data_IF_345178802739
#
_entry.id   IF_345178802739
#
_cell.length_a   1.000
_cell.length_b   1.000
_cell.length_c   1.000
_cell.angle_alpha   90.00
_cell.angle_beta   90.00
_cell.angle_gamma   90.00
#
_symmetry.space_group_name_H-M   'P 1'
#
loop_
_entity.id
_entity.type
_entity.pdbx_description
1 polymer ?
#
# COMPACT_ATOMS: atom_id res chain seq x y z
N UNK A 1 -0.77 14.26 31.76
CA UNK A 1 0.11 13.78 30.63
C UNK A 1 -0.91 13.17 30.00
N UNK A 2 -1.34 14.38 28.35
CA UNK A 2 -2.09 13.63 27.71
C UNK A 2 -1.50 12.59 27.42
N UNK A 3 -2.88 11.48 27.35
CA UNK A 3 -2.40 9.65 26.88
C UNK A 3 -2.10 9.43 24.95
N UNK A 4 -1.39 9.28 24.35
CA UNK A 4 -1.13 9.30 23.00
C UNK A 4 -1.97 8.52 22.62
N UNK A 5 -3.32 8.63 21.87
CA UNK A 5 -3.65 7.53 21.47
C UNK A 5 -3.17 7.18 20.08
N UNK A 6 -3.53 5.45 19.43
CA UNK A 6 -2.85 5.15 18.38
C UNK A 6 -4.24 4.53 17.66
N UNK A 7 -4.36 4.79 16.20
CA UNK A 7 -5.49 3.74 15.74
C UNK A 7 -5.14 3.61 14.30
N UNK A 8 -5.29 2.74 13.90
CA UNK A 8 -5.03 2.07 12.67
C UNK A 8 -6.20 3.35 11.15
N UNK A 9 -5.27 4.10 10.06
CA UNK A 9 -5.54 5.23 9.47
C UNK A 9 -5.43 4.73 7.91
N UNK A 10 -6.40 4.42 7.42
CA UNK A 10 -6.81 4.27 6.03
C UNK A 10 -6.11 4.89 4.82
N UNK A 11 -5.37 5.27 4.62
CA UNK A 11 -4.38 5.86 3.23
C UNK A 11 -4.84 5.26 1.69
N UNK A 12 -5.21 6.33 0.71
CA UNK A 12 -5.35 6.12 -0.62
C UNK A 12 -4.97 6.43 -1.39
N UNK A 13 -4.21 5.83 -2.61
CA UNK A 13 -3.69 6.70 -4.17
C UNK A 13 -4.05 6.26 -5.24
N UNK A 14 -5.00 6.87 -5.87
CA UNK A 14 -5.02 5.86 -7.28
C UNK A 14 -3.56 6.43 -8.31
N UNK A 15 -3.80 5.03 -8.82
CA UNK A 15 -2.73 5.58 -10.01
C UNK A 15 -3.36 4.78 -11.28
N UNK A 16 -3.31 5.11 -12.30
CA UNK A 16 -3.97 5.12 -13.67
C UNK A 16 -3.25 4.27 -14.51
N UNK A 17 -3.41 3.17 -14.93
CA UNK A 17 -3.38 1.76 -15.54
C UNK A 17 -3.50 1.83 -17.19
N UNK A 18 -3.62 2.49 -18.14
CA UNK A 18 -3.73 2.66 -19.40
C UNK A 18 -5.19 3.34 -19.43
N UNK A 19 -6.05 2.50 -19.43
CA UNK A 19 -7.28 3.39 -19.19
C UNK A 19 -8.38 3.62 -17.46
N UNK A 20 -7.62 2.46 -17.27
CA UNK A 20 -8.35 1.79 -15.64
C UNK A 20 -7.93 3.06 -14.76
N UNK A 21 -7.94 3.56 -13.71
CA UNK A 21 -7.66 3.77 -11.82
C UNK A 21 -7.89 2.42 -11.07
N UNK A 22 -6.49 2.23 -10.75
CA UNK A 22 -6.13 1.39 -9.67
C UNK A 22 -6.43 2.35 -8.14
N UNK A 23 -6.66 1.64 -6.88
CA UNK A 23 -6.59 2.46 -6.08
C UNK A 23 -5.87 1.45 -4.83
N UNK A 24 -4.93 2.37 -4.65
CA UNK A 24 -3.81 1.57 -3.72
C UNK A 24 -4.18 1.91 -2.36
N UNK A 25 -4.35 1.25 -1.27
CA UNK A 25 -5.11 0.98 0.14
C UNK A 25 -3.19 0.61 0.87
N UNK A 26 -3.18 1.77 1.15
CA UNK A 26 -1.97 1.15 2.81
C UNK A 26 -3.12 2.14 4.00
N UNK A 27 -3.01 1.22 5.15
CA UNK A 27 -3.14 1.71 6.20
C UNK A 27 -2.10 1.62 7.56
N UNK A 28 -1.90 2.74 8.17
CA UNK A 28 -0.90 2.71 8.82
C UNK A 28 -1.37 2.57 9.94
N UNK A 29 -0.40 2.85 11.38
CA UNK A 29 -0.73 2.93 12.34
C UNK A 29 -0.46 4.43 12.73
N UNK A 30 -1.26 5.52 12.99
CA UNK A 30 -0.73 6.67 13.15
C UNK A 30 -1.35 7.19 14.71
N UNK A 31 -0.68 8.03 15.56
CA UNK A 31 -0.38 8.54 17.05
C UNK A 31 -1.06 9.85 17.44
N UNK A 32 -1.34 9.76 18.36
CA UNK A 32 -1.69 11.63 18.35
C UNK A 32 -1.75 11.67 20.08
N UNK A 33 -1.40 12.96 20.15
CA UNK A 33 -1.06 13.71 21.47
C UNK A 33 -1.76 15.20 21.39
N UNK A 34 -2.76 15.35 21.83
CA UNK A 34 -3.20 16.80 21.05
C UNK A 34 -3.23 17.08 19.95
N UNK A 35 -2.54 18.41 19.42
CA UNK A 35 -2.22 18.97 17.84
C UNK A 35 -1.16 18.10 17.21
N UNK A 36 -0.22 17.54 17.83
CA UNK A 36 0.51 16.33 17.25
C UNK A 36 0.54 14.73 17.10
N UNK A 37 0.47 14.78 15.68
CA UNK A 37 0.29 13.38 15.28
C UNK A 37 1.51 13.07 14.64
N UNK A 38 1.59 11.54 14.60
CA UNK A 38 2.54 11.28 13.70
C UNK A 38 2.05 10.07 13.63
N UNK A 39 3.45 8.99 12.40
CA UNK A 39 3.05 7.14 12.31
C UNK A 39 4.05 6.57 13.29
N UNK A 40 3.76 5.57 13.35
CA UNK A 40 4.25 4.51 14.02
C UNK A 40 5.25 4.15 13.52
N UNK A 41 6.25 4.24 12.93
CA UNK A 41 6.88 3.75 12.05
C UNK A 41 7.79 2.28 12.69
N UNK A 42 7.29 2.09 13.72
CA UNK A 42 7.85 0.52 14.44
C UNK A 42 6.39 -0.62 14.14
N UNK A 43 5.57 -0.04 13.99
CA UNK A 43 4.50 -0.68 13.25
C UNK A 43 4.61 -1.10 12.22
N UNK A 44 4.55 -1.88 11.50
CA UNK A 44 4.16 -2.07 10.13
C UNK A 44 2.66 -1.83 9.63
N UNK A 45 2.55 -1.31 8.37
CA UNK A 45 1.53 -0.86 7.59
C UNK A 45 0.57 -1.98 7.47
N UNK A 46 -0.77 -2.46 7.58
CA UNK A 46 -1.84 -3.37 6.86
C UNK A 46 -1.94 -3.07 5.29
N UNK A 47 -1.19 -3.60 4.24
CA UNK A 47 -1.63 -3.87 2.83
C UNK A 47 -2.72 -4.47 2.63
N UNK A 48 -3.92 -3.54 2.34
CA UNK A 48 -5.46 -4.11 1.67
C UNK A 48 -5.69 -3.97 0.78
N UNK A 49 -5.46 -4.82 -0.09
CA UNK A 49 -5.44 -4.71 -2.07
C UNK A 49 -5.07 -3.22 -2.40
N UNK A 50 -4.88 -3.61 -4.01
CA UNK A 50 -4.28 -3.03 -5.38
C UNK A 50 -5.53 -3.26 -5.98
N UNK A 51 -6.34 -2.59 -6.16
CA UNK A 51 -7.63 -2.90 -6.64
C UNK A 51 -7.85 -2.16 -8.13
N UNK A 52 -7.81 -2.85 -8.94
CA UNK A 52 -8.36 -1.99 -10.13
C UNK A 52 -9.76 -2.68 -11.30
N UNK A 53 -11.10 -2.47 -10.21
CA UNK A 53 -12.42 -3.53 -11.36
C UNK A 53 -11.91 -4.33 -10.97
N UNK A 54 -12.47 -5.28 -12.62
CA UNK A 54 -12.40 -6.91 -12.62
C UNK A 54 -10.43 -6.93 -13.02
N UNK A 55 -9.84 -6.20 -12.98
CA UNK A 55 -8.26 -6.14 -13.14
C UNK A 55 -7.72 -6.24 -11.94
N UNK A 56 -6.55 -7.26 -11.79
CA UNK A 56 -6.19 -8.04 -10.98
C UNK A 56 -4.37 -7.66 -10.70
N UNK A 57 -3.92 -7.43 -10.03
CA UNK A 57 -2.39 -7.32 -9.76
C UNK A 57 -1.47 -8.06 -9.69
N UNK A 58 -0.44 -8.56 -10.45
CA UNK A 58 0.60 -9.03 -9.75
C UNK A 58 1.55 -8.66 -10.10
N UNK A 59 2.90 -8.40 -8.63
CA UNK A 59 3.91 -7.28 -8.13
C UNK A 59 4.78 -7.63 -7.04
N UNK A 60 5.35 -6.45 -6.69
CA UNK A 60 5.26 -6.31 -5.79
C UNK A 60 4.98 -4.59 -5.24
N UNK A 61 4.46 -4.35 -3.69
CA UNK A 61 4.33 -2.95 -3.40
C UNK A 61 5.40 -3.08 -2.29
N UNK A 62 5.80 -2.10 -2.20
CA UNK A 62 7.43 -1.55 -0.84
C UNK A 62 6.66 -0.46 -0.37
N UNK A 63 6.86 -0.28 1.25
CA UNK A 63 6.33 0.30 1.71
C UNK A 63 7.15 0.84 3.03
N UNK A 64 7.41 2.31 2.89
CA UNK A 64 8.79 2.58 3.91
C UNK A 64 8.26 3.68 5.00
N UNK A 65 8.30 3.53 5.98
CA UNK A 65 7.44 4.66 7.10
C UNK A 65 8.11 5.70 7.47
N UNK A 66 7.62 6.60 7.61
CA UNK A 66 8.33 8.05 8.01
C UNK A 66 7.58 9.03 8.84
N UNK A 67 7.74 9.16 9.65
CA UNK A 67 6.77 10.33 11.13
C UNK A 67 5.43 11.13 10.62
N UNK A 68 5.66 11.65 9.65
CA UNK A 68 4.74 12.80 8.48
C UNK A 68 4.13 11.36 7.58
N UNK A 69 4.38 10.41 7.07
CA UNK A 69 4.00 9.92 5.74
C UNK A 69 4.66 8.63 5.61
N UNK A 70 4.92 8.14 4.09
CA UNK A 70 5.30 7.14 4.06
C UNK A 70 5.87 7.11 1.94
N UNK A 71 7.04 6.59 2.01
CA UNK A 71 7.87 6.23 0.29
C UNK A 71 6.94 4.97 0.21
N UNK A 72 6.53 4.59 -1.15
CA UNK A 72 6.23 2.91 -1.76
C UNK A 72 6.36 3.72 -2.81
N UNK A 73 6.54 2.18 -3.30
CA UNK A 73 7.08 1.89 -4.70
C UNK A 73 6.36 0.87 -5.53
N UNK A 74 5.11 0.62 -6.16
CA UNK A 74 4.57 -0.35 -6.92
C UNK A 74 5.46 -0.50 -8.29
N UNK A 75 5.53 -2.18 -8.57
CA UNK A 75 6.38 -2.41 -9.37
C UNK A 75 5.44 -3.89 -9.81
N UNK A 76 4.66 -3.70 -11.35
CA UNK A 76 4.24 -4.77 -11.53
C UNK A 76 3.34 -4.74 -12.72
N UNK A 77 2.02 -5.67 -12.85
CA UNK A 77 1.51 -5.84 -14.25
C UNK A 77 -0.23 -6.31 -13.40
N UNK A 78 -1.27 -6.05 -14.52
CA UNK A 78 -2.65 -6.18 -13.62
C UNK A 78 -2.81 -6.83 -15.13
N UNK A 79 -3.97 -7.99 -14.95
CA UNK A 79 -4.43 -9.02 -15.82
C UNK A 79 -5.88 -9.40 -15.72
N UNK A 80 -6.86 -9.48 -16.41
CA UNK A 80 -8.13 -9.78 -16.42
C UNK A 80 -8.37 -10.85 -16.02
N UNK A 81 -9.70 -10.91 -15.43
CA UNK A 81 -10.31 -11.81 -14.53
C UNK A 81 -9.70 -13.01 -14.27
N UNK A 82 -8.84 -12.62 -13.37
CA UNK A 82 -7.78 -13.92 -12.35
C UNK A 82 -8.39 -14.12 -11.48
N UNK A 83 -8.04 -14.58 -9.93
CA UNK A 83 -8.17 -14.92 -9.12
C UNK A 83 -6.55 -14.29 -8.47
N UNK A 84 -6.26 -13.20 -7.28
CA UNK A 84 -5.17 -12.60 -6.52
C UNK A 84 -4.97 -13.64 -5.49
N UNK A 85 -3.76 -13.95 -4.90
CA UNK A 85 -3.16 -14.75 -3.93
C UNK A 85 -2.16 -13.30 -3.43
N UNK A 86 -2.57 -12.82 -2.39
CA UNK A 86 -1.18 -12.01 -1.99
C UNK A 86 -0.41 -12.74 -0.53
N UNK A 87 0.74 -12.45 -0.26
CA UNK A 87 1.50 -12.85 0.49
C UNK A 87 2.29 -11.55 1.00
N UNK A 88 1.87 -11.13 2.47
CA UNK A 88 2.80 -9.84 2.99
C UNK A 88 3.34 -10.79 3.75
N UNK A 89 5.38 -9.84 4.08
CA UNK A 89 5.84 -10.44 4.75
C UNK A 89 5.67 -9.83 6.78
N UNK A 90 5.46 -10.65 7.24
CA UNK A 90 5.58 -10.37 8.92
C UNK A 90 6.46 -10.13 9.35
N UNK A 91 6.78 -9.25 10.25
CA UNK A 91 8.63 -9.54 11.02
C UNK A 91 9.14 -8.07 11.42
N UNK A 92 9.87 -7.55 12.37
CA UNK A 92 10.02 -6.27 12.57
C UNK A 92 11.19 -5.45 11.64
N UNK A 93 10.95 -5.24 10.37
CA UNK A 93 11.46 -4.00 9.44
C UNK A 93 10.27 -3.19 9.08
N UNK A 94 11.54 -1.79 9.13
CA UNK A 94 10.66 -0.51 8.67
C UNK A 94 9.88 -0.61 6.95
N UNK A 95 10.72 -1.66 6.09
CA UNK A 95 10.58 -1.61 4.67
C UNK A 95 9.82 -2.41 4.47
N UNK A 96 8.11 -2.59 4.40
CA UNK A 96 6.87 -3.40 4.05
C UNK A 96 6.93 -3.82 3.04
N UNK A 97 7.35 -4.87 2.09
CA UNK A 97 7.28 -5.31 1.18
C UNK A 97 5.97 -6.46 0.86
N UNK A 98 5.01 -6.35 0.12
CA UNK A 98 3.92 -6.93 -0.42
C UNK A 98 4.01 -7.90 -1.80
N UNK A 99 4.12 -9.13 -1.64
CA UNK A 99 3.89 -9.37 -2.79
C UNK A 99 2.85 -9.81 -3.46
N UNK A 100 2.30 -10.36 -4.87
CA UNK A 100 0.69 -10.35 -5.10
C UNK A 100 1.04 -10.87 -6.40
N UNK A 101 0.80 -12.17 -6.27
CA UNK A 101 0.64 -13.50 -7.57
C UNK A 101 -0.83 -13.97 -8.07
N UNK A 102 -1.21 -13.46 -9.17
CA UNK A 102 -2.49 -14.02 -9.64
C UNK A 102 -2.21 -15.89 -10.31
N UNK A 103 -3.26 -16.05 -10.44
CA UNK A 103 -3.84 -17.86 -10.63
C UNK A 103 -3.53 -18.00 -12.49
N UNK A 104 -3.45 -16.85 -13.08
CA UNK A 104 -3.02 -17.17 -14.85
C UNK A 104 -2.74 -15.45 -15.38
N UNK A 105 -1.44 -15.69 -15.91
CA UNK A 105 -0.93 -14.26 -16.62
C UNK A 105 -1.57 -14.10 -18.21
N UNK A 106 -2.36 -15.51 -18.88
CA UNK A 106 -2.73 -15.05 -20.20
C UNK A 106 -3.31 -13.79 -20.57
N UNK A 107 -3.62 -13.04 -19.57
CA UNK A 107 -4.76 -11.95 -20.00
C UNK A 107 -4.41 -10.99 -19.73
N UNK A 108 -3.22 -10.60 -20.12
CA UNK A 108 -2.42 -9.27 -19.18
C UNK A 108 -3.24 -8.04 -19.78
N UNK A 109 -3.11 -6.78 -19.61
CA UNK A 109 -3.92 -5.70 -18.97
C UNK A 109 -2.79 -3.95 -19.39
N UNK A 110 -1.88 -4.36 -18.58
CA UNK A 110 -0.49 -3.80 -18.47
C UNK A 110 0.41 -3.27 -17.43
N UNK A 111 1.13 -2.87 -17.48
CA UNK A 111 2.48 -2.66 -16.46
C UNK A 111 2.03 -1.34 -15.53
N UNK A 112 2.72 -1.24 -14.54
CA UNK A 112 2.16 0.16 -13.77
C UNK A 112 3.82 -0.29 -12.54
N UNK A 113 4.70 0.91 -13.01
CA UNK A 113 5.90 1.09 -11.72
C UNK A 113 5.87 2.40 -11.77
N UNK A 114 5.60 2.87 -10.76
CA UNK A 114 5.72 4.22 -9.95
C UNK A 114 6.82 5.21 -10.09
N UNK A 115 8.02 4.35 -9.87
CA UNK A 115 9.14 4.50 -8.88
C UNK A 115 8.87 4.76 -7.56
N UNK A 116 9.76 5.62 -6.96
CA UNK A 116 10.02 6.21 -5.32
C UNK A 116 8.53 7.22 -5.34
N UNK A 117 7.68 7.41 -4.77
CA UNK A 117 6.74 7.72 -4.58
C UNK A 117 6.72 8.45 -3.02
N UNK A 118 6.19 9.18 -2.73
CA UNK A 118 5.87 10.06 -1.26
C UNK A 118 4.19 10.06 -1.22
N UNK A 119 3.84 9.86 0.07
CA UNK A 119 2.35 10.05 0.75
C UNK A 119 2.21 10.69 1.93
N UNK A 120 1.84 11.98 2.24
CA UNK A 120 1.80 12.52 3.51
C UNK A 120 0.68 11.82 4.39
N UNK A 121 0.80 11.75 5.20
CA UNK A 121 -0.46 11.07 6.23
C UNK A 121 -0.50 12.39 7.21
N UNK A 122 -2.00 12.75 7.51
CA UNK A 122 -2.20 13.71 8.76
C UNK A 122 -3.36 12.78 9.80
N UNK A 123 -2.56 12.84 10.39
CA UNK A 123 -3.63 11.87 11.63
C UNK A 123 -4.46 12.75 12.76
#
# INVERSE_FOLDING_TARGET
MAASTCSWHETSTTHTVKSYNAKLLVIVKACRSGSFGWIDTKTKPMLQSFKAGSKYFQGSIKVDLESTGYYYVVNGSFYNNTTVSHTGTTGANTVFTATYTVSSTSNYYGSLYTGVKWKQVTP
#
